data_IF_276275482687
#
_entry.id   IF_276275482687
#
_cell.length_a   1.000
_cell.length_b   1.000
_cell.length_c   1.000
_cell.angle_alpha   90.00
_cell.angle_beta   90.00
_cell.angle_gamma   90.00
#
_symmetry.space_group_name_H-M   'P 1'
#
loop_
_entity.id
_entity.type
_entity.pdbx_description
1 polymer ?
#
# COMPACT_ATOMS: atom_id res chain seq x y z
N UNK A 1 -18.31 -44.72 0.90
CA UNK A 1 -19.18 -43.71 1.44
C UNK A 1 -18.36 -42.58 0.53
N UNK A 2 -18.43 -41.25 -0.20
CA UNK A 2 -17.53 -39.98 0.33
C UNK A 2 -18.21 -39.57 1.45
N UNK A 3 -17.57 -39.43 2.35
CA UNK A 3 -17.88 -38.58 3.41
C UNK A 3 -17.96 -37.03 2.97
N UNK A 4 -17.28 -36.37 2.12
CA UNK A 4 -16.75 -35.28 1.69
C UNK A 4 -19.11 -34.68 1.44
N UNK A 5 -19.01 -35.56 0.16
CA UNK A 5 -20.45 -35.43 0.24
C UNK A 5 -21.71 -35.74 0.72
N UNK A 6 -21.18 -35.77 2.03
CA UNK A 6 -22.05 -35.60 3.39
C UNK A 6 -22.26 -34.64 3.77
N UNK A 7 -21.06 -33.35 3.75
CA UNK A 7 -21.52 -32.41 4.12
C UNK A 7 -22.51 -31.07 3.79
N UNK A 8 -23.13 -30.17 4.77
CA UNK A 8 -23.68 -29.43 4.40
C UNK A 8 -23.80 -28.69 3.37
N UNK A 9 -24.40 -28.30 2.29
CA UNK A 9 -24.37 -27.31 1.83
C UNK A 9 -23.38 -26.34 1.63
N UNK A 10 -23.68 -25.69 2.74
CA UNK A 10 -22.79 -24.23 2.96
C UNK A 10 -21.11 -24.42 2.92
N UNK A 11 -20.97 -25.61 3.64
CA UNK A 11 -19.56 -25.81 3.63
C UNK A 11 -18.60 -26.17 2.43
N UNK A 12 -19.63 -27.19 1.51
CA UNK A 12 -19.13 -27.30 0.08
C UNK A 12 -19.05 -26.28 -0.69
N UNK A 13 -20.09 -24.91 -0.30
CA UNK A 13 -19.77 -23.59 -0.60
C UNK A 13 -18.72 -23.03 -0.44
N UNK A 14 -18.56 -23.00 0.70
CA UNK A 14 -17.15 -22.61 1.53
C UNK A 14 -15.98 -22.94 1.12
N UNK A 15 -15.82 -24.72 0.87
CA UNK A 15 -14.74 -25.53 0.25
C UNK A 15 -14.90 -25.01 -1.37
N UNK A 16 -15.29 -24.71 -1.96
CA UNK A 16 -15.51 -24.71 -3.91
C UNK A 16 -14.92 -22.97 -3.82
N UNK A 17 -15.17 -22.20 -2.90
CA UNK A 17 -14.71 -20.62 -2.34
C UNK A 17 -12.91 -20.86 -2.52
N UNK A 18 -12.37 -21.71 -2.22
CA UNK A 18 -11.03 -22.08 -2.06
C UNK A 18 -10.00 -22.54 -3.17
N UNK A 19 -11.33 -22.96 -4.34
CA UNK A 19 -10.92 -22.69 -5.75
C UNK A 19 -11.34 -22.19 -6.60
N UNK A 20 -10.12 -21.86 -7.57
CA UNK A 20 -10.43 -21.36 -9.52
C UNK A 20 -11.52 -21.85 -9.96
N UNK A 21 -11.84 -21.23 -10.35
CA UNK A 21 -13.61 -21.61 -11.29
C UNK A 21 -13.34 -23.11 -11.81
N UNK A 22 -12.12 -22.94 -12.70
CA UNK A 22 -12.22 -23.98 -13.89
C UNK A 22 -11.99 -25.68 -12.68
N UNK A 23 -11.34 -25.54 -11.82
CA UNK A 23 -11.21 -26.78 -10.82
C UNK A 23 -13.11 -26.87 -10.01
N UNK A 24 -13.67 -25.38 -9.79
CA UNK A 24 -14.79 -25.64 -9.25
C UNK A 24 -16.05 -26.28 -10.60
N UNK A 25 -15.82 -25.80 -11.68
CA UNK A 25 -16.55 -26.64 -12.86
C UNK A 25 -15.77 -28.05 -12.50
N UNK A 26 -15.14 -28.17 -12.61
CA UNK A 26 -14.82 -29.97 -12.63
C UNK A 26 -15.03 -30.75 -11.57
N UNK A 27 -15.18 -30.05 -10.53
CA UNK A 27 -16.02 -30.68 -9.36
C UNK A 27 -17.32 -31.38 -9.83
N UNK A 28 -17.94 -30.46 -10.95
CA UNK A 28 -19.71 -30.99 -11.35
C UNK A 28 -19.46 -32.94 -11.32
N UNK A 29 -18.17 -33.45 -12.20
CA UNK A 29 -17.90 -34.13 -12.53
C UNK A 29 -18.10 -35.72 -11.40
N UNK A 30 -17.80 -34.70 -10.17
CA UNK A 30 -17.70 -36.32 -9.34
C UNK A 30 -18.98 -36.71 -8.31
N UNK A 31 -20.21 -35.89 -9.02
CA UNK A 31 -21.51 -36.67 -8.57
C UNK A 31 -22.46 -35.84 -8.95
N UNK A 32 -23.99 -36.67 -8.80
CA UNK A 32 -24.85 -35.73 -8.95
C UNK A 32 -25.27 -34.52 -8.12
N UNK A 33 -24.55 -34.75 -6.78
CA UNK A 33 -24.55 -33.37 -5.73
C UNK A 33 -23.76 -32.39 -6.17
N UNK A 34 -22.60 -32.23 -6.47
CA UNK A 34 -21.51 -31.65 -7.35
C UNK A 34 -22.66 -30.60 -8.32
N UNK A 35 -23.03 -31.63 -9.25
CA UNK A 35 -22.98 -31.42 -10.45
C UNK A 35 -23.74 -29.56 -10.87
N UNK A 36 -24.50 -28.89 -9.37
CA UNK A 36 -25.03 -27.54 -9.84
C UNK A 36 -24.46 -27.07 -8.40
N UNK A 37 -23.08 -26.95 -7.36
CA UNK A 37 -23.00 -26.09 -6.46
C UNK A 37 -22.56 -25.20 -7.11
N UNK A 38 -21.67 -25.41 -8.38
CA UNK A 38 -21.07 -24.18 -8.98
C UNK A 38 -21.65 -22.91 -9.19
N UNK A 39 -23.05 -22.94 -9.35
CA UNK A 39 -24.14 -21.93 -9.77
C UNK A 39 -23.94 -20.98 -8.18
N UNK A 40 -24.07 -21.57 -7.28
CA UNK A 40 -24.29 -20.27 -5.99
C UNK A 40 -22.97 -20.35 -5.25
N UNK A 41 -22.01 -20.56 -5.69
CA UNK A 41 -20.94 -20.55 -5.12
C UNK A 41 -19.98 -18.78 -5.34
N UNK A 42 -20.16 -18.21 -3.89
CA UNK A 42 -19.81 -16.97 -3.43
C UNK A 42 -18.77 -16.27 -3.90
N UNK A 43 -17.51 -16.81 -4.69
CA UNK A 43 -16.18 -16.39 -4.54
C UNK A 43 -15.64 -17.35 -6.07
N UNK A 44 -15.64 -16.42 -6.74
CA UNK A 44 -15.31 -16.51 -8.16
C UNK A 44 -14.10 -16.14 -8.47
N UNK A 45 -13.09 -17.33 -8.54
CA UNK A 45 -11.25 -16.71 -9.11
C UNK A 45 -11.23 -17.38 -10.55
N UNK A 46 -10.93 -16.57 -11.46
CA UNK A 46 -10.83 -16.89 -12.79
C UNK A 46 -9.30 -16.38 -13.30
N UNK A 47 -8.39 -17.82 -13.49
CA UNK A 47 -7.06 -17.53 -13.29
C UNK A 47 -7.18 -18.14 -15.38
N UNK A 48 -6.32 -17.43 -15.64
CA UNK A 48 -6.05 -17.21 -17.15
C UNK A 48 -4.48 -17.74 -17.32
N UNK A 49 -3.70 -18.17 -16.03
CA UNK A 49 -2.46 -18.65 -16.23
C UNK A 49 -2.42 -19.82 -16.11
N UNK A 50 -3.01 -20.59 -15.99
CA UNK A 50 -3.28 -22.29 -15.91
C UNK A 50 -3.27 -22.86 -17.05
N UNK A 51 -3.39 -22.61 -17.97
CA UNK A 51 -2.96 -23.38 -19.53
C UNK A 51 -2.63 -22.47 -20.54
N UNK A 52 -1.98 -22.90 -21.58
CA UNK A 52 -1.56 -22.24 -23.24
C UNK A 52 -2.45 -22.54 -24.20
N UNK A 53 -4.37 -21.67 -23.60
CA UNK A 53 -5.18 -21.91 -23.84
C UNK A 53 -5.02 -20.63 -25.39
N UNK A 54 -5.54 -21.41 -26.62
CA UNK A 54 -6.04 -20.58 -27.58
C UNK A 54 -6.87 -19.55 -27.13
N UNK A 55 -6.75 -18.38 -28.04
CA UNK A 55 -7.22 -17.12 -27.49
C UNK A 55 -8.51 -17.30 -27.41
N UNK A 56 -9.16 -16.95 -26.58
CA UNK A 56 -10.82 -16.92 -26.21
C UNK A 56 -11.23 -17.97 -25.85
N UNK A 57 -10.61 -19.13 -25.70
CA UNK A 57 -11.43 -20.42 -24.97
C UNK A 57 -11.87 -19.81 -23.66
N UNK A 58 -10.87 -19.44 -22.57
CA UNK A 58 -10.87 -18.67 -21.35
C UNK A 58 -12.46 -17.82 -21.43
N UNK A 59 -12.07 -16.55 -22.76
CA UNK A 59 -13.41 -15.66 -21.99
C UNK A 59 -14.77 -16.51 -22.17
N UNK A 60 -15.12 -17.58 -23.62
CA UNK A 60 -16.03 -18.30 -23.67
C UNK A 60 -16.62 -19.04 -22.48
N UNK A 61 -15.56 -19.76 -21.68
CA UNK A 61 -15.70 -20.27 -20.22
C UNK A 61 -16.10 -19.20 -19.10
N UNK A 62 -15.58 -17.83 -19.33
CA UNK A 62 -15.53 -16.90 -18.20
C UNK A 62 -17.09 -16.91 -18.42
N UNK A 63 -17.53 -16.17 -19.69
CA UNK A 63 -19.15 -15.72 -20.14
C UNK A 63 -20.25 -16.43 -19.70
N UNK A 64 -19.75 -18.03 -20.27
CA UNK A 64 -20.96 -18.89 -19.92
C UNK A 64 -20.96 -19.03 -18.22
N UNK A 65 -19.93 -19.40 -17.74
CA UNK A 65 -19.87 -19.95 -16.40
C UNK A 65 -20.42 -18.49 -15.39
N UNK A 66 -20.70 -16.72 -15.64
CA UNK A 66 -21.13 -15.88 -15.43
C UNK A 66 -22.57 -16.04 -15.84
N UNK A 67 -22.86 -16.08 -16.92
CA UNK A 67 -24.36 -16.67 -17.52
C UNK A 67 -24.87 -17.21 -16.52
N UNK A 68 -24.44 -18.34 -16.74
CA UNK A 68 -25.20 -19.65 -15.96
C UNK A 68 -25.12 -19.53 -14.18
N UNK A 69 -24.21 -18.37 -14.12
CA UNK A 69 -24.42 -17.80 -12.11
C UNK A 69 -25.85 -17.66 -11.77
N UNK A 70 -26.84 -18.76 -11.06
CA UNK A 70 -27.60 -18.08 -10.15
C UNK A 70 -27.64 -17.55 -9.05
N UNK A 71 -26.60 -17.28 -8.26
CA UNK A 71 -26.83 -16.56 -7.06
C UNK A 71 -27.13 -15.01 -7.62
N UNK A 72 -27.79 -14.53 -6.43
CA UNK A 72 -28.06 -12.64 -6.75
C UNK A 72 -27.32 -11.65 -6.25
N UNK A 73 -26.47 -12.33 -5.40
CA UNK A 73 -24.43 -11.77 -4.77
C UNK A 73 -23.80 -12.32 -5.05
N UNK A 74 -22.77 -11.63 -5.94
CA UNK A 74 -21.26 -12.46 -5.61
C UNK A 74 -20.37 -11.91 -4.75
N UNK A 75 -20.04 -12.16 -3.96
CA UNK A 75 -18.85 -11.68 -2.51
C UNK A 75 -17.89 -10.96 -4.00
N UNK A 76 -17.12 -11.94 -4.13
CA UNK A 76 -15.94 -11.80 -4.96
C UNK A 76 -15.64 -12.32 -6.14
N UNK A 77 -15.50 -11.87 -7.27
CA UNK A 77 -15.11 -11.56 -8.05
C UNK A 77 -13.70 -11.64 -8.91
N UNK A 78 -12.61 -12.61 -9.07
CA UNK A 78 -11.30 -12.05 -9.14
C UNK A 78 -10.76 -12.57 -10.57
N UNK A 79 -10.56 -11.31 -11.17
CA UNK A 79 -10.04 -11.96 -12.92
C UNK A 79 -7.93 -11.98 -12.52
N UNK A 80 -7.76 -12.93 -12.77
CA UNK A 80 -6.00 -12.72 -12.81
C UNK A 80 -5.92 -13.23 -14.43
N UNK A 81 -5.58 -12.32 -15.07
CA UNK A 81 -5.59 -12.03 -16.66
C UNK A 81 -4.04 -12.18 -17.22
N UNK A 82 -4.17 -12.54 -17.88
CA UNK A 82 -2.90 -13.24 -18.70
C UNK A 82 -3.14 -12.29 -20.58
N UNK A 83 -2.55 -13.24 -21.38
CA UNK A 83 -2.74 -12.91 -22.61
C UNK A 83 -3.89 -13.16 -23.66
N UNK A 84 -4.66 -13.69 -22.95
CA UNK A 84 -5.63 -14.47 -24.01
C UNK A 84 -7.37 -13.81 -23.89
N UNK A 85 -7.43 -12.86 -22.99
CA UNK A 85 -8.23 -11.95 -23.18
C UNK A 85 -8.48 -10.66 -23.72
N UNK A 86 -9.95 -10.25 -24.70
CA UNK A 86 -9.88 -9.21 -25.29
C UNK A 86 -10.88 -7.95 -24.65
N UNK A 87 -10.71 -6.60 -25.22
CA UNK A 87 -11.39 -5.48 -24.15
C UNK A 87 -12.77 -5.71 -23.93
N UNK A 88 -13.34 -6.59 -25.11
CA UNK A 88 -14.76 -7.00 -25.18
C UNK A 88 -15.19 -7.72 -24.06
N UNK A 89 -14.24 -8.76 -24.34
CA UNK A 89 -14.61 -9.43 -22.61
C UNK A 89 -14.86 -9.15 -21.41
N UNK A 90 -14.03 -7.87 -21.14
CA UNK A 90 -13.92 -7.48 -20.08
C UNK A 90 -15.22 -6.33 -19.74
N UNK A 91 -16.11 -5.79 -21.03
CA UNK A 91 -17.09 -5.09 -20.72
C UNK A 91 -18.57 -5.89 -20.56
N UNK A 92 -18.10 -7.72 -21.14
CA UNK A 92 -19.00 -8.29 -20.61
C UNK A 92 -19.02 -8.92 -19.60
N UNK A 93 -17.97 -9.07 -18.92
CA UNK A 93 -17.94 -9.26 -17.44
C UNK A 93 -18.11 -7.91 -16.36
N UNK A 94 -18.01 -6.86 -16.28
CA UNK A 94 -18.37 -5.94 -15.59
C UNK A 94 -19.80 -5.75 -15.87
N UNK A 95 -20.53 -5.96 -16.68
CA UNK A 95 -21.88 -6.43 -16.76
C UNK A 95 -22.62 -7.32 -16.05
N UNK A 96 -21.97 -8.44 -16.26
CA UNK A 96 -21.98 -9.59 -14.89
C UNK A 96 -22.00 -8.90 -13.46
N UNK A 97 -20.79 -8.24 -13.40
CA UNK A 97 -20.40 -7.58 -11.64
C UNK A 97 -21.70 -6.76 -11.47
N UNK A 98 -22.24 -6.24 -11.69
CA UNK A 98 -23.03 -5.27 -12.01
C UNK A 98 -24.61 -5.72 -11.45
N UNK A 99 -25.02 -7.06 -12.46
CA UNK A 99 -26.00 -7.73 -12.64
C UNK A 99 -26.19 -8.44 -10.79
N UNK A 100 -24.69 -8.96 -10.73
CA UNK A 100 -24.94 -10.00 -9.56
C UNK A 100 -24.08 -9.43 -8.31
N UNK A 101 -24.36 -7.70 -8.31
CA UNK A 101 -24.29 -6.59 -6.87
C UNK A 101 -23.09 -6.99 -6.57
N UNK A 102 -21.77 -7.44 -6.75
CA UNK A 102 -20.77 -7.53 -6.48
C UNK A 102 -20.24 -6.77 -5.46
N UNK A 103 -19.50 -7.26 -4.37
CA UNK A 103 -18.97 -6.94 -3.27
C UNK A 103 -17.92 -6.66 -3.68
N UNK A 104 -16.99 -7.59 -3.73
CA UNK A 104 -15.10 -7.55 -4.32
C UNK A 104 -15.12 -7.72 -5.65
N UNK A 105 -14.55 -6.73 -6.37
CA UNK A 105 -14.13 -6.56 -7.47
C UNK A 105 -12.27 -6.22 -8.14
N UNK A 106 -11.93 -7.79 -8.69
CA UNK A 106 -10.33 -7.55 -8.38
C UNK A 106 -10.09 -7.78 -9.94
N UNK A 107 -9.33 -6.97 -10.62
CA UNK A 107 -8.83 -7.29 -11.46
C UNK A 107 -7.30 -7.05 -11.21
N UNK A 108 -6.33 -8.59 -11.62
CA UNK A 108 -5.12 -8.65 -11.28
C UNK A 108 -4.13 -9.38 -12.62
N UNK A 109 -3.49 -8.34 -13.85
CA UNK A 109 -3.08 -8.65 -15.11
C UNK A 109 -1.19 -8.86 -15.01
N UNK A 110 -1.31 -10.05 -15.38
CA UNK A 110 0.41 -10.51 -15.67
C UNK A 110 1.24 -9.96 -16.62
N UNK A 111 1.88 -9.25 -15.99
CA UNK A 111 3.01 -8.89 -17.13
C UNK A 111 4.52 -9.09 -17.28
N UNK A 112 4.04 -10.73 -17.37
CA UNK A 112 5.72 -11.23 -18.19
C UNK A 112 6.01 -11.26 -19.45
N UNK A 113 6.05 -10.22 -20.24
CA UNK A 113 6.11 -9.50 -21.35
C UNK A 113 5.41 -7.98 -21.38
N UNK A 114 6.10 -7.28 -22.09
CA UNK A 114 6.13 -6.07 -22.03
C UNK A 114 5.17 -5.84 -23.66
N UNK A 115 4.94 -7.11 -24.19
CA UNK A 115 4.42 -7.28 -25.43
C UNK A 115 2.59 -7.28 -25.47
N UNK A 116 2.01 -7.53 -24.34
CA UNK A 116 0.63 -7.72 -24.51
C UNK A 116 -0.20 -6.06 -24.37
N UNK A 117 -1.15 -5.91 -25.11
CA UNK A 117 -1.74 -4.70 -24.90
C UNK A 117 -2.34 -4.43 -23.46
N UNK A 118 -2.58 -2.99 -23.17
CA UNK A 118 -3.01 -2.91 -22.08
C UNK A 118 -4.75 -3.00 -21.92
N UNK A 119 -5.12 -3.66 -20.77
CA UNK A 119 -6.29 -3.53 -20.87
C UNK A 119 -6.96 -2.58 -20.40
N UNK A 120 -7.79 -2.41 -21.18
CA UNK A 120 -9.18 -0.64 -21.04
C UNK A 120 -10.20 -1.18 -20.26
N UNK A 121 -10.36 -0.78 -19.04
CA UNK A 121 -11.62 -0.94 -18.21
C UNK A 121 -12.44 0.28 -18.91
N UNK A 122 -13.95 -0.14 -19.02
CA UNK A 122 -14.97 0.24 -19.13
C UNK A 122 -15.54 1.13 -18.33
N UNK A 123 -15.92 2.30 -18.68
CA UNK A 123 -16.83 3.64 -18.11
C UNK A 123 -18.28 2.60 -17.25
N UNK A 124 -18.19 1.74 -17.90
CA UNK A 124 -19.51 0.95 -17.15
C UNK A 124 -19.42 0.45 -15.18
N UNK A 125 -18.10 0.25 -15.30
CA UNK A 125 -17.69 0.10 -13.68
C UNK A 125 -17.76 0.79 -12.77
N UNK A 126 -17.96 2.26 -13.36
CA UNK A 126 -17.79 3.21 -12.61
C UNK A 126 -19.22 3.68 -12.13
N UNK A 127 -20.19 3.67 -13.39
CA UNK A 127 -21.62 3.74 -13.52
C UNK A 127 -22.61 2.96 -13.14
N UNK A 128 -22.30 1.87 -13.16
CA UNK A 128 -23.17 0.32 -12.78
C UNK A 128 -22.78 -0.39 -11.64
N UNK A 129 -21.71 -0.50 -11.63
CA UNK A 129 -21.02 -1.29 -9.95
C UNK A 129 -21.27 -0.45 -8.67
N UNK A 130 -22.07 -0.36 -7.92
CA UNK A 130 -22.54 0.91 -7.29
C UNK A 130 -22.62 -0.11 -5.63
N UNK A 131 -22.52 -1.19 -5.93
CA UNK A 131 -22.63 -2.36 -4.59
C UNK A 131 -20.99 -2.35 -4.41
N UNK A 132 -20.59 -2.38 -4.83
CA UNK A 132 -19.01 -2.52 -4.50
C UNK A 132 -18.25 -1.84 -3.19
N UNK A 133 -18.01 -2.88 -2.39
CA UNK A 133 -17.06 -2.42 -1.44
C UNK A 133 -15.53 -2.32 -1.23
N UNK A 134 -14.71 -3.37 -2.42
CA UNK A 134 -13.79 -3.44 -2.77
C UNK A 134 -13.49 -3.05 -3.87
N UNK A 135 -12.61 -2.52 -4.64
CA UNK A 135 -12.33 -2.75 -5.92
C UNK A 135 -10.86 -2.34 -6.08
N UNK A 136 -9.68 -3.52 -6.63
CA UNK A 136 -8.54 -3.45 -6.84
C UNK A 136 -8.22 -4.12 -7.84
N UNK A 137 -7.57 -2.55 -8.81
CA UNK A 137 -7.00 -2.52 -10.21
C UNK A 137 -5.17 -3.06 -10.00
N UNK A 138 -5.24 -3.61 -11.05
CA UNK A 138 -3.37 -3.79 -11.19
C UNK A 138 -3.41 -3.49 -12.97
N UNK A 139 -2.29 -2.76 -13.47
CA UNK A 139 -1.71 -2.47 -14.54
C UNK A 139 -2.71 -2.68 -15.63
N UNK A 140 -4.31 -1.74 -15.28
CA UNK A 140 -5.32 -1.17 -16.34
C UNK A 140 -5.03 0.10 -16.60
N UNK A 141 -6.14 0.22 -18.22
CA UNK A 141 -6.12 1.99 -18.21
C UNK A 141 -7.30 2.04 -18.00
N UNK A 142 -7.73 3.12 -17.32
CA UNK A 142 -9.32 3.63 -17.52
C UNK A 142 -9.58 4.60 -18.50
N UNK A 143 -10.43 4.03 -19.03
CA UNK A 143 -11.54 4.53 -19.95
C UNK A 143 -11.92 6.18 -19.21
N UNK A 144 -11.20 7.34 -20.22
CA UNK A 144 -11.71 8.75 -19.89
C UNK A 144 -14.02 8.68 -20.30
N UNK A 145 -14.47 9.36 -19.37
CA UNK A 145 -15.78 9.03 -20.01
C UNK A 145 -16.37 10.12 -19.05
N UNK A 146 -16.48 11.53 -19.89
CA UNK A 146 -17.57 12.59 -18.76
C UNK A 146 -18.45 11.72 -17.98
N UNK A 147 -18.93 10.69 -17.98
CA UNK A 147 -19.79 9.96 -16.93
C UNK A 147 -19.65 10.48 -15.80
N UNK A 148 -20.87 10.02 -15.09
CA UNK A 148 -21.13 10.48 -13.77
C UNK A 148 -20.36 8.98 -12.81
N UNK A 149 -19.05 9.55 -12.44
CA UNK A 149 -18.71 8.00 -11.39
C UNK A 149 -19.62 7.92 -10.01
N UNK A 150 -19.81 6.76 -9.66
CA UNK A 150 -20.91 6.36 -8.65
C UNK A 150 -20.34 5.41 -7.57
N UNK A 151 -19.21 5.53 -6.70
CA UNK A 151 -18.98 4.55 -5.58
C UNK A 151 -19.25 4.60 -4.04
N UNK A 152 -20.65 4.36 -4.06
CA UNK A 152 -21.69 4.64 -2.63
C UNK A 152 -20.67 3.61 -1.61
N UNK A 153 -20.81 2.70 -2.00
CA UNK A 153 -20.56 1.92 -0.82
C UNK A 153 -18.84 1.08 -0.78
N UNK A 154 -18.04 2.15 -1.58
CA UNK A 154 -16.74 1.88 -1.74
C UNK A 154 -15.97 1.96 -0.26
N UNK A 155 -15.00 1.27 -0.01
CA UNK A 155 -14.67 1.36 1.88
C UNK A 155 -12.93 1.29 0.95
N UNK A 156 -13.01 0.25 0.13
CA UNK A 156 -11.04 0.04 -0.24
C UNK A 156 -11.40 0.07 -1.48
N UNK A 157 -10.02 1.01 -1.79
CA UNK A 157 -9.19 0.95 -3.31
C UNK A 157 -8.15 0.94 -3.50
N UNK A 158 -7.50 0.16 -4.37
CA UNK A 158 -6.22 -0.28 -4.40
C UNK A 158 -6.03 0.04 -5.95
N UNK A 159 -5.39 0.78 -6.47
CA UNK A 159 -4.65 0.93 -7.77
C UNK A 159 -2.97 1.16 -7.78
N UNK A 160 -2.75 -0.41 -8.54
CA UNK A 160 -1.05 -0.52 -8.71
C UNK A 160 -1.24 -0.36 -10.23
N UNK A 161 -0.18 0.49 -10.69
CA UNK A 161 0.21 0.20 -11.54
C UNK A 161 -0.60 1.12 -12.91
N UNK A 162 -2.14 1.87 -12.50
CA UNK A 162 -3.14 2.20 -13.11
C UNK A 162 -2.78 3.65 -14.29
N UNK A 163 -3.23 3.44 -15.10
CA UNK A 163 -3.03 4.45 -16.53
C UNK A 163 -4.40 4.99 -16.28
N UNK A 164 -4.39 6.49 -15.75
CA UNK A 164 -5.78 7.25 -16.14
C UNK A 164 -5.81 8.08 -16.84
N UNK A 165 -6.67 8.88 -17.39
CA UNK A 165 -7.11 9.38 -18.26
C UNK A 165 -6.44 11.21 -17.96
N UNK A 166 -6.21 11.66 -17.02
CA UNK A 166 -5.59 12.84 -16.25
C UNK A 166 -5.85 13.24 -14.26
N UNK A 167 -5.47 14.19 -14.16
CA UNK A 167 -5.71 14.39 -12.61
C UNK A 167 -6.92 14.99 -12.32
N UNK A 168 -7.67 15.33 -13.50
CA UNK A 168 -9.19 15.95 -13.12
C UNK A 168 -9.90 14.67 -13.14
N UNK A 169 -9.65 13.33 -13.56
CA UNK A 169 -10.23 12.29 -13.60
C UNK A 169 -10.08 11.51 -12.11
N UNK A 170 -8.66 11.62 -11.77
CA UNK A 170 -8.38 11.14 -10.38
C UNK A 170 -9.40 11.51 -8.95
N UNK A 171 -9.42 13.06 -9.16
CA UNK A 171 -10.20 14.14 -8.36
C UNK A 171 -11.54 13.61 -8.25
N UNK A 172 -12.04 13.15 -9.70
CA UNK A 172 -13.24 12.98 -9.47
C UNK A 172 -13.86 11.58 -9.05
N UNK A 173 -13.04 10.20 -9.54
CA UNK A 173 -13.03 9.01 -8.90
C UNK A 173 -12.81 8.67 -7.10
N UNK A 174 -12.64 9.75 -7.33
CA UNK A 174 -11.89 9.87 -4.96
C UNK A 174 -13.03 10.20 -4.50
N UNK A 175 -13.68 11.57 -4.72
CA UNK A 175 -14.91 12.39 -4.63
C UNK A 175 -15.90 11.61 -4.40
N UNK A 176 -16.27 10.63 -5.87
CA UNK A 176 -17.46 9.61 -5.77
C UNK A 176 -17.46 8.57 -5.11
N UNK A 177 -16.31 8.72 -3.85
CA UNK A 177 -16.32 7.08 -2.71
C UNK A 177 -16.35 7.89 -1.57
N UNK A 178 -17.54 8.22 -0.92
CA UNK A 178 -18.06 9.23 -0.22
C UNK A 178 -17.49 8.05 1.52
N UNK A 179 -17.66 6.99 1.31
CA UNK A 179 -17.21 5.75 2.79
C UNK A 179 -16.13 5.34 2.45
N UNK A 180 -15.17 5.62 1.77
CA UNK A 180 -13.83 4.98 1.07
C UNK A 180 -12.89 5.08 2.63
N UNK A 181 -12.37 3.97 3.09
CA UNK A 181 -11.48 4.41 3.93
C UNK A 181 -10.03 3.92 4.21
N UNK A 182 -10.03 2.92 2.99
CA UNK A 182 -8.49 2.32 2.45
C UNK A 182 -8.33 2.49 1.32
N UNK A 183 -7.02 3.22 1.08
CA UNK A 183 -6.53 3.77 -0.16
C UNK A 183 -4.95 3.34 -0.16
N UNK A 184 -4.73 2.73 -1.77
CA UNK A 184 -3.81 2.13 -1.64
C UNK A 184 -3.40 2.42 -3.18
N UNK A 185 -2.57 3.20 -3.66
CA UNK A 185 -2.04 4.13 -5.16
C UNK A 185 -0.55 3.17 -5.14
N UNK A 186 -0.29 3.21 -6.23
CA UNK A 186 1.52 2.60 -6.81
C UNK A 186 1.42 3.21 -8.33
N UNK A 187 1.95 4.44 -8.39
CA UNK A 187 1.89 4.99 -9.47
C UNK A 187 3.37 4.37 -10.65
N UNK A 188 2.69 4.44 -12.05
CA UNK A 188 3.93 4.05 -12.99
C UNK A 188 4.35 5.61 -13.39
N UNK A 189 6.29 5.43 -13.51
CA UNK A 189 6.46 6.75 -14.17
C UNK A 189 5.55 6.53 -15.76
N UNK A 190 5.41 8.02 -16.07
CA UNK A 190 4.75 8.17 -17.23
C UNK A 190 3.64 8.14 -17.26
N UNK A 191 2.55 7.90 -16.19
CA UNK A 191 1.40 7.92 -15.93
C UNK A 191 0.78 9.66 -16.65
N UNK A 192 -0.60 9.55 -17.36
CA UNK A 192 -1.06 10.97 -17.03
C UNK A 192 -1.29 11.42 -16.40
N UNK A 193 -0.86 11.56 -14.92
CA UNK A 193 -1.62 12.09 -13.89
C UNK A 193 -0.06 12.77 -13.13
N UNK A 194 -0.16 13.72 -13.27
CA UNK A 194 1.07 14.69 -12.66
C UNK A 194 0.92 15.03 -10.84
N UNK A 195 -0.32 15.13 -10.79
CA UNK A 195 -0.52 15.58 -9.28
C UNK A 195 -1.45 14.75 -8.75
N UNK A 196 -1.25 14.13 -8.30
CA UNK A 196 -2.06 12.50 -7.51
C UNK A 196 -2.84 13.38 -6.33
N UNK A 197 -4.13 14.16 -6.29
CA UNK A 197 -5.20 14.44 -5.19
C UNK A 197 -5.78 14.07 -4.77
N UNK A 198 -5.72 13.66 -3.49
CA UNK A 198 -6.65 12.86 -2.12
C UNK A 198 -6.71 13.71 -1.02
N UNK A 199 -8.45 14.00 -1.61
CA UNK A 199 -9.15 14.95 -0.61
C UNK A 199 -10.33 14.16 -0.20
N UNK A 200 -10.18 12.86 0.83
CA UNK A 200 -11.28 11.94 1.07
C UNK A 200 -11.53 11.93 2.63
N UNK A 201 -12.76 12.71 3.56
CA UNK A 201 -12.63 12.82 4.71
C UNK A 201 -13.05 11.79 5.57
N UNK A 202 -13.43 10.61 4.86
CA UNK A 202 -13.65 9.19 5.58
C UNK A 202 -12.45 8.62 5.56
N UNK A 203 -10.88 8.63 4.64
CA UNK A 203 -9.74 7.87 4.57
C UNK A 203 -9.51 7.74 5.98
N UNK A 204 -9.23 6.69 6.63
CA UNK A 204 -8.60 5.89 7.49
C UNK A 204 -7.22 5.42 7.32
N UNK A 205 -6.41 5.14 6.05
CA UNK A 205 -5.92 4.38 5.72
C UNK A 205 -5.14 5.01 3.98
N UNK A 206 -4.15 5.71 3.95
CA UNK A 206 -3.32 6.32 2.37
C UNK A 206 -1.72 5.46 2.42
N UNK A 207 -1.48 4.45 1.74
CA UNK A 207 -0.56 4.01 0.81
C UNK A 207 0.03 4.69 -0.30
N UNK A 208 1.30 5.26 -0.29
CA UNK A 208 1.35 6.25 -1.71
C UNK A 208 2.21 5.57 -2.08
N UNK A 209 2.83 4.98 -3.29
CA UNK A 209 4.01 4.42 -3.67
C UNK A 209 4.24 4.43 -5.23
N UNK A 210 5.70 4.50 -5.64
CA UNK A 210 6.23 4.19 -7.10
C UNK A 210 6.63 3.92 -7.43
N UNK A 211 6.77 2.89 -8.40
CA UNK A 211 8.05 2.09 -9.32
C UNK A 211 9.12 3.28 -9.87
N UNK A 212 9.73 2.56 -9.10
CA UNK A 212 11.37 3.12 -9.61
C UNK A 212 11.48 3.27 -11.22
N UNK A 213 11.79 4.29 -12.12
CA UNK A 213 11.67 4.22 -13.43
C UNK A 213 12.60 4.89 -14.07
N UNK A 214 13.70 5.55 -15.11
CA UNK A 214 14.26 6.34 -15.40
C UNK A 214 13.66 7.32 -16.04
N UNK A 215 14.19 8.52 -15.70
CA UNK A 215 13.92 9.88 -16.18
C UNK A 215 12.90 10.55 -15.28
N UNK A 216 12.75 11.82 -14.64
CA UNK A 216 11.16 12.04 -14.01
C UNK A 216 10.78 13.64 -14.90
N UNK A 217 9.60 13.98 -14.71
CA UNK A 217 9.11 15.22 -15.13
C UNK A 217 8.93 16.58 -13.84
N UNK A 218 9.23 17.42 -14.01
CA UNK A 218 9.57 18.29 -13.13
C UNK A 218 8.46 18.85 -12.54
N UNK A 219 7.19 18.47 -12.45
CA UNK A 219 6.04 18.89 -11.40
C UNK A 219 5.20 17.32 -11.36
N UNK A 220 5.88 16.30 -10.78
CA UNK A 220 5.03 15.33 -9.99
C UNK A 220 5.40 15.49 -8.31
N UNK A 221 3.88 14.91 -7.97
CA UNK A 221 3.55 15.09 -6.61
C UNK A 221 2.36 14.96 -6.03
N UNK A 222 2.34 14.74 -5.05
CA UNK A 222 0.81 14.32 -4.15
C UNK A 222 0.45 15.83 -3.57
N UNK A 223 -1.21 15.82 -3.44
CA UNK A 223 -1.60 16.85 -2.45
C UNK A 223 -2.65 16.02 -1.60
N UNK A 224 -2.21 16.80 -0.27
CA UNK A 224 -3.46 15.34 0.56
C UNK A 224 -4.13 16.12 1.80
N UNK A 225 -5.32 16.14 1.56
CA UNK A 225 -5.90 16.89 2.29
C UNK A 225 -7.05 15.88 3.06
N UNK A 226 -6.95 14.93 4.41
CA UNK A 226 -7.71 13.45 4.75
C UNK A 226 -7.92 13.99 6.42
N UNK A 227 -8.69 14.84 6.89
CA UNK A 227 -8.31 15.39 8.30
C UNK A 227 -8.78 13.69 9.06
N UNK A 228 -9.34 12.53 8.73
CA UNK A 228 -9.86 11.55 9.25
C UNK A 228 -8.60 10.60 9.57
N UNK A 229 -7.63 10.78 8.30
CA UNK A 229 -6.56 9.59 8.59
C UNK A 229 -5.80 8.99 9.40
N UNK A 230 -5.25 8.22 10.18
CA UNK A 230 -4.84 7.47 10.83
C UNK A 230 -3.71 6.49 10.76
N UNK A 231 -3.08 6.13 9.08
CA UNK A 231 -2.54 5.56 8.97
C UNK A 231 -1.88 6.40 7.32
N UNK A 232 -0.34 6.91 7.32
CA UNK A 232 0.06 7.16 5.92
C UNK A 232 1.57 6.45 5.94
N UNK A 233 1.43 5.98 4.18
CA UNK A 233 2.68 5.87 3.86
C UNK A 233 2.89 6.04 2.82
N UNK A 234 4.04 7.07 2.28
CA UNK A 234 4.45 7.71 1.37
C UNK A 234 6.39 6.90 1.02
N UNK A 235 6.45 6.31 -0.19
CA UNK A 235 7.26 6.25 -0.71
C UNK A 235 7.46 6.46 -2.21
N UNK A 236 8.34 7.55 -2.29
CA UNK A 236 8.08 8.33 -3.21
C UNK A 236 9.71 8.56 -3.80
N UNK A 237 10.95 8.28 -4.63
CA UNK A 237 12.18 8.34 -5.14
C UNK A 237 12.44 9.02 -6.63
N UNK A 238 11.02 10.00 -6.86
CA UNK A 238 11.27 10.89 -7.90
C UNK A 238 11.74 12.39 -6.74
N UNK A 239 11.82 13.10 -7.38
CA UNK A 239 12.56 14.49 -6.85
C UNK A 239 11.07 15.65 -7.11
N UNK A 240 10.32 15.04 -6.44
CA UNK A 240 8.97 15.51 -6.18
C UNK A 240 8.87 16.23 -5.22
N UNK A 241 6.81 16.68 -5.21
CA UNK A 241 6.54 17.17 -4.19
C UNK A 241 5.29 16.55 -3.23
N UNK A 242 5.01 16.94 -2.00
CA UNK A 242 3.80 16.26 -1.11
C UNK A 242 3.34 17.62 -0.65
N UNK A 243 2.31 17.63 -0.88
CA UNK A 243 1.31 18.54 -0.01
C UNK A 243 0.96 18.48 1.02
N UNK A 244 0.25 18.84 1.69
CA UNK A 244 -0.52 18.65 2.89
C UNK A 244 -1.25 19.76 3.17
N UNK A 245 -2.39 20.11 3.28
CA UNK A 245 -3.46 21.42 3.38
C UNK A 245 -3.94 21.91 3.96
N UNK A 246 -4.37 20.84 5.31
CA UNK A 246 -4.61 21.20 6.52
C UNK A 246 -3.77 20.27 7.60
N UNK A 247 -4.32 20.40 9.14
CA UNK A 247 -3.35 19.82 10.45
C UNK A 247 -4.09 18.36 9.72
N UNK A 248 -3.68 17.16 9.73
CA UNK A 248 -4.27 15.99 9.97
C UNK A 248 -3.76 15.11 11.49
N UNK A 249 -4.60 15.47 12.55
CA UNK A 249 -4.61 15.44 14.08
C UNK A 249 -4.67 14.18 14.29
N UNK A 250 -5.27 13.41 13.46
CA UNK A 250 -6.07 11.99 13.66
C UNK A 250 -4.81 10.73 13.58
N UNK A 251 -3.71 10.75 12.67
CA UNK A 251 -2.60 10.31 12.45
C UNK A 251 -1.79 10.02 13.38
N UNK A 252 -2.10 8.70 13.63
CA UNK A 252 -1.57 7.66 14.25
C UNK A 252 0.52 6.89 14.24
N UNK A 253 0.36 6.50 13.08
CA UNK A 253 1.58 6.12 12.41
C UNK A 253 1.53 6.88 10.92
N UNK A 254 2.84 7.54 10.63
CA UNK A 254 3.14 7.56 9.21
C UNK A 254 4.75 7.10 9.15
N UNK A 255 4.76 6.79 7.56
CA UNK A 255 6.13 6.32 7.02
C UNK A 255 6.20 7.26 5.67
N UNK A 256 7.47 7.92 6.09
CA UNK A 256 8.30 8.45 4.96
C UNK A 256 9.67 7.71 3.88
N UNK A 257 9.56 7.39 3.13
CA UNK A 257 10.87 6.91 2.43
C UNK A 257 10.69 7.66 1.14
N UNK A 258 11.33 8.68 0.96
CA UNK A 258 10.56 10.20 0.10
C UNK A 258 12.23 10.88 -0.23
N UNK A 259 12.54 11.03 -1.70
CA UNK A 259 13.44 12.08 -2.33
C UNK A 259 12.91 13.51 -2.26
N UNK A 260 12.79 14.10 -1.79
CA UNK A 260 11.95 15.63 -1.67
C UNK A 260 13.09 17.13 -1.67
N UNK A 261 13.04 17.86 -2.19
CA UNK A 261 13.26 18.80 -1.95
C UNK A 261 13.30 19.58 -0.81
N UNK A 262 12.24 19.57 -0.04
CA UNK A 262 12.35 19.83 1.44
C UNK A 262 10.87 18.81 2.18
N UNK A 263 11.68 17.82 2.44
CA UNK A 263 10.60 17.08 2.84
C UNK A 263 10.09 17.11 4.25
N UNK A 264 11.19 18.44 4.87
CA UNK A 264 10.95 18.23 6.68
C UNK A 264 9.62 19.16 6.68
N UNK A 265 8.76 19.82 5.60
CA UNK A 265 7.71 20.60 5.34
C UNK A 265 6.42 19.54 5.80
N UNK A 266 6.64 18.44 5.31
CA UNK A 266 5.13 17.58 5.67
C UNK A 266 5.23 17.43 7.30
N UNK A 267 6.33 17.25 8.00
CA UNK A 267 6.37 16.90 9.39
C UNK A 267 5.91 17.90 10.08
N UNK A 268 5.09 19.22 9.75
CA UNK A 268 4.60 20.35 10.57
C UNK A 268 3.15 20.05 10.85
N UNK A 269 2.71 18.87 9.90
CA UNK A 269 1.11 18.70 9.73
C UNK A 269 0.55 17.50 10.63
N UNK A 270 1.59 16.61 10.79
CA UNK A 270 1.77 15.15 11.36
C UNK A 270 1.87 15.25 13.10
N UNK A 271 2.35 16.31 13.78
CA UNK A 271 2.96 16.38 14.99
C UNK A 271 2.08 15.16 15.98
N UNK A 272 0.93 15.03 15.46
CA UNK A 272 0.19 14.15 16.43
C UNK A 272 0.79 12.57 16.52
N UNK A 273 1.40 12.43 15.98
CA UNK A 273 1.94 10.87 15.17
C UNK A 273 2.76 10.17 16.71
N UNK A 274 2.11 9.19 16.48
CA UNK A 274 2.82 8.11 17.81
C UNK A 274 3.66 7.38 17.45
N UNK A 275 3.90 6.68 16.03
CA UNK A 275 4.98 5.62 15.26
C UNK A 275 5.21 6.45 14.32
N UNK A 276 6.84 7.51 14.17
CA UNK A 276 7.21 8.04 12.75
C UNK A 276 8.21 7.11 12.42
N UNK A 277 8.03 6.71 11.20
CA UNK A 277 9.37 6.09 10.02
C UNK A 277 9.77 7.50 9.20
N UNK A 278 11.01 7.90 8.97
CA UNK A 278 11.72 8.65 8.18
C UNK A 278 12.74 8.06 7.54
N UNK A 279 12.82 8.28 5.98
CA UNK A 279 13.61 8.07 5.67
C UNK A 279 13.92 8.80 3.81
N UNK A 280 14.45 10.08 4.84
CA UNK A 280 14.20 11.41 3.72
C UNK A 280 15.69 11.90 3.06
N UNK A 281 16.06 12.14 2.28
CA UNK A 281 16.68 12.03 1.42
C UNK A 281 17.21 14.41 1.52
N UNK A 282 17.43 14.31 2.46
CA UNK A 282 17.77 16.06 2.48
C UNK A 282 19.15 16.52 1.81
N UNK A 283 18.59 17.04 0.64
CA UNK A 283 19.39 18.17 -0.06
C UNK A 283 19.79 19.66 0.37
N UNK A 284 18.74 20.46 0.72
CA UNK A 284 18.88 21.59 2.04
C UNK A 284 19.53 21.42 3.28
N UNK A 285 19.46 22.51 3.65
CA UNK A 285 19.65 22.87 4.98
C UNK A 285 18.65 22.70 5.78
N UNK A 286 17.56 23.11 5.69
CA UNK A 286 16.45 23.29 6.55
C UNK A 286 16.19 21.89 6.40
N UNK A 287 16.25 20.80 7.60
CA UNK A 287 16.27 19.75 7.78
C UNK A 287 15.15 19.33 8.31
N UNK A 288 14.48 20.15 9.02
CA UNK A 288 13.10 20.05 10.51
C UNK A 288 12.46 21.37 9.92
N UNK A 289 11.08 21.11 10.18
CA UNK A 289 10.22 22.80 10.51
C UNK A 289 10.77 23.24 11.69
N UNK A 290 10.65 24.37 11.50
CA UNK A 290 10.45 25.34 13.11
C UNK A 290 9.47 25.69 13.89
N UNK A 291 9.49 24.87 15.03
CA UNK A 291 8.42 25.43 15.90
C UNK A 291 7.46 23.92 15.74
N UNK A 292 8.12 23.23 15.08
CA UNK A 292 7.30 21.82 15.09
C UNK A 292 7.56 20.62 16.44
N UNK A 293 6.83 20.41 17.45
CA UNK A 293 6.90 19.89 19.04
C UNK A 293 6.02 17.98 18.66
N UNK A 294 6.55 17.19 18.58
CA UNK A 294 6.10 15.89 18.69
C UNK A 294 5.67 15.53 19.94
N UNK A 295 4.50 15.70 20.49
CA UNK A 295 4.30 15.55 21.67
C UNK A 295 4.00 14.23 22.40
N UNK A 296 3.36 13.68 20.96
CA UNK A 296 2.43 12.43 21.48
C UNK A 296 3.41 11.12 20.59
N UNK A 297 4.90 11.59 20.11
CA UNK A 297 5.90 10.45 19.08
C UNK A 297 6.21 9.44 20.51
N UNK A 298 5.99 8.45 20.48
CA UNK A 298 6.51 7.03 21.38
C UNK A 298 7.48 6.44 20.59
N UNK A 299 7.59 5.98 19.30
CA UNK A 299 8.33 4.82 18.58
C UNK A 299 8.52 5.95 17.36
N UNK A 300 9.99 5.91 17.07
CA UNK A 300 10.87 7.20 16.14
C UNK A 300 11.77 5.55 15.54
N UNK A 301 11.84 6.04 14.16
CA UNK A 301 13.18 5.01 13.56
C UNK A 301 12.82 6.15 12.67
N UNK A 302 14.38 6.09 11.92
CA UNK A 302 15.18 6.80 11.36
C UNK A 302 16.39 5.90 10.25
N UNK A 303 16.02 6.68 9.11
CA UNK A 303 17.51 6.07 7.89
C UNK A 303 18.26 6.22 8.17
N UNK A 304 19.36 6.10 8.42
CA UNK A 304 21.05 6.37 8.23
C UNK A 304 21.52 6.09 7.04
N UNK A 305 21.16 6.17 6.15
CA UNK A 305 21.10 5.91 4.30
C UNK A 305 21.53 7.62 3.90
N UNK A 306 21.17 8.52 4.41
CA UNK A 306 21.22 9.83 4.25
C UNK A 306 21.97 10.92 4.96
N UNK A 307 23.07 11.70 3.94
CA UNK A 307 24.08 12.41 5.20
C UNK A 307 23.92 13.60 6.19
N UNK A 308 22.17 13.60 6.02
CA UNK A 308 21.88 14.45 7.68
C UNK A 308 20.37 14.48 8.04
N UNK A 309 21.31 12.86 8.10
CA UNK A 309 20.07 12.06 9.16
C UNK A 309 20.28 12.59 10.60
N UNK A 310 21.71 12.63 11.13
CA UNK A 310 21.72 13.38 12.19
C UNK A 310 21.36 14.63 12.50
N UNK A 311 21.42 15.57 11.34
CA UNK A 311 20.93 16.96 12.26
C UNK A 311 19.13 16.74 12.29
N UNK A 312 18.39 15.82 11.61
CA UNK A 312 17.02 15.27 12.02
C UNK A 312 16.88 14.31 12.94
N UNK A 313 17.52 13.81 13.58
CA UNK A 313 17.84 12.82 14.96
C UNK A 313 18.10 13.89 15.78
N UNK A 314 18.86 14.99 15.71
CA UNK A 314 18.70 15.75 16.83
C UNK A 314 17.93 16.90 17.42
N UNK A 315 17.27 17.45 15.85
CA UNK A 315 15.97 17.82 15.96
C UNK A 315 14.47 17.20 16.63
N UNK A 316 14.66 15.85 16.17
CA UNK A 316 13.75 14.87 16.58
C UNK A 316 13.57 14.64 18.25
N UNK A 317 14.97 13.79 18.52
CA UNK A 317 15.30 14.24 20.14
C UNK A 317 14.65 15.08 20.66
N UNK A 318 15.60 15.98 20.90
CA UNK A 318 14.82 17.78 21.70
C UNK A 318 12.98 17.62 21.42
N UNK A 319 12.67 17.42 19.92
CA UNK A 319 11.37 17.81 19.72
C UNK A 319 10.10 17.07 20.17
N UNK A 320 11.10 16.03 20.73
CA UNK A 320 9.83 14.52 21.34
C UNK A 320 10.05 14.36 22.43
N UNK A 321 9.59 14.83 23.32
CA UNK A 321 9.33 14.65 24.87
C UNK A 321 9.56 13.42 25.26
N UNK A 322 8.03 12.63 24.68
CA UNK A 322 7.44 11.01 25.11
C UNK A 322 8.52 10.00 24.02
N UNK A 323 9.34 10.22 23.52
CA UNK A 323 10.23 9.44 23.13
C UNK A 323 10.67 8.46 23.82
N UNK A 324 9.48 6.64 23.53
CA UNK A 324 10.24 5.18 24.52
C UNK A 324 11.30 4.77 23.36
N UNK A 325 11.19 4.60 22.14
CA UNK A 325 11.89 3.65 21.05
C UNK A 325 12.19 4.50 19.95
N UNK A 326 13.42 4.71 19.96
CA UNK A 326 14.27 5.14 18.83
C UNK A 326 15.12 3.88 18.05
N UNK A 327 14.87 3.76 16.59
CA UNK A 327 15.52 2.67 15.91
C UNK A 327 16.49 3.32 14.64
N UNK A 328 17.48 3.31 14.71
CA UNK A 328 18.72 3.56 13.63
C UNK A 328 18.89 2.37 12.93
N UNK A 329 18.23 2.58 11.40
CA UNK A 329 18.75 1.10 10.82
C UNK A 329 19.04 2.06 8.64
N UNK A 330 19.41 0.95 8.21
CA UNK A 330 19.62 1.46 7.02
C UNK A 330 18.93 0.94 6.02
N UNK A 331 17.93 1.22 5.36
CA UNK A 331 17.13 0.36 4.37
C UNK A 331 17.71 0.36 2.78
N UNK A 332 18.30 1.37 2.53
CA UNK A 332 18.86 1.08 0.91
C UNK A 332 20.09 0.87 1.13
N UNK A 333 20.51 0.14 0.27
CA UNK A 333 21.76 -1.39 0.14
C UNK A 333 22.95 0.04 -0.53
N UNK A 334 22.71 0.77 -0.76
CA UNK A 334 23.53 1.78 -1.65
C UNK A 334 24.58 2.37 -0.57
N UNK A 335 24.83 3.23 0.41
CA UNK A 335 26.01 3.31 1.29
C UNK A 335 25.74 3.07 2.44
N UNK A 336 26.03 1.82 3.25
CA UNK A 336 26.00 1.53 4.86
C UNK A 336 26.38 1.98 5.41
N UNK A 337 25.61 2.88 6.80
CA UNK A 337 26.52 3.49 7.18
C UNK A 337 26.11 2.14 8.71
N UNK A 338 26.95 1.33 8.75
CA UNK A 338 26.32 0.46 10.06
C UNK A 338 27.34 0.39 11.42
N UNK A 339 26.91 0.55 12.30
CA UNK A 339 27.60 0.52 13.56
C UNK A 339 29.13 -0.12 13.72
N UNK A 340 30.33 0.12 13.82
CA UNK A 340 31.54 -0.39 13.54
C UNK A 340 31.90 -0.27 14.86
N UNK A 341 31.86 0.75 15.95
CA UNK A 341 32.48 1.01 17.12
C UNK A 341 33.17 2.16 16.83
N UNK A 342 33.17 3.22 15.68
CA UNK A 342 34.26 4.48 15.75
C UNK A 342 33.98 5.38 16.96
N UNK A 343 34.79 6.38 17.03
CA UNK A 343 34.88 7.50 18.34
C UNK A 343 33.69 8.19 18.13
N UNK A 344 33.27 8.95 16.80
CA UNK A 344 32.19 9.09 16.32
C UNK A 344 31.13 8.77 16.67
N UNK A 345 31.09 7.14 16.22
CA UNK A 345 29.44 6.73 16.31
C UNK A 345 29.59 6.37 17.54
N UNK A 346 30.40 6.51 18.79
CA UNK A 346 29.72 6.22 19.60
C UNK A 346 29.84 8.20 20.72
N UNK A 347 30.36 8.78 20.16
CA UNK A 347 29.73 10.20 20.32
C UNK A 347 28.10 10.45 20.31
N UNK A 348 27.72 9.95 19.15
CA UNK A 348 26.35 9.98 18.78
C UNK A 348 25.45 8.92 19.42
N UNK A 349 26.28 8.36 20.12
CA UNK A 349 25.07 7.18 21.28
C UNK A 349 25.33 7.94 22.18
N UNK A 350 26.46 8.38 22.59
CA UNK A 350 26.24 9.03 23.76
C UNK A 350 25.77 10.31 24.17
N UNK A 351 25.56 11.17 22.82
CA UNK A 351 24.59 12.07 22.25
C UNK A 351 22.74 11.75 22.62
N UNK A 352 22.33 10.53 22.28
CA UNK A 352 21.28 10.27 22.07
C UNK A 352 20.74 9.73 23.42
N UNK A 353 21.61 9.34 23.94
CA UNK A 353 21.24 8.77 25.87
C UNK A 353 21.80 10.10 26.83
N UNK A 354 22.00 11.31 26.69
CA UNK A 354 21.98 12.26 26.99
C UNK A 354 21.02 13.30 26.60
N UNK A 355 19.88 13.04 25.34
CA UNK A 355 19.76 14.29 24.96
C UNK A 355 18.03 13.44 25.04
N UNK A 356 17.58 12.39 25.27
CA UNK A 356 16.11 11.61 25.29
C UNK A 356 16.14 11.28 27.13
N UNK A 357 14.74 11.99 27.31
CA UNK A 357 14.52 11.56 29.13
C UNK A 357 13.94 10.49 29.26
N UNK A 358 13.15 9.87 28.14
CA UNK A 358 12.13 8.74 28.09
C UNK A 358 11.90 7.87 27.95
N UNK A 359 13.36 7.72 27.18
CA UNK A 359 13.87 6.35 26.35
C UNK A 359 13.92 4.79 26.84
N UNK A 360 13.59 3.86 26.44
CA UNK A 360 13.71 2.81 26.79
C UNK A 360 14.25 1.71 26.14
N UNK A 361 14.35 1.87 25.07
CA UNK A 361 14.80 1.26 24.02
C UNK A 361 15.72 1.81 22.85
N UNK A 362 16.56 2.14 22.30
CA UNK A 362 17.42 1.95 21.84
C UNK A 362 18.15 0.64 20.64
N UNK A 363 17.67 0.50 19.14
CA UNK A 363 18.24 -0.27 18.39
C UNK A 363 19.24 0.40 16.92
N UNK A 364 20.28 -0.35 16.82
CA UNK A 364 21.23 -0.13 15.75
C UNK A 364 21.44 -1.16 15.43
N UNK A 365 21.51 -1.11 13.55
CA UNK A 365 21.98 -2.63 13.17
C UNK A 365 23.93 -2.48 13.02
N UNK A 366 24.24 -3.52 13.21
CA UNK A 366 25.40 -3.37 12.74
C UNK A 366 25.75 -4.21 11.94
N UNK A 367 27.40 -4.13 11.28
CA UNK A 367 27.99 -4.99 10.52
C UNK A 367 28.47 -6.18 11.24
N UNK A 368 28.45 -6.55 12.30
CA UNK A 368 28.79 -7.79 13.21
C UNK A 368 27.54 -8.86 13.10
N UNK A 369 28.17 -9.93 12.52
CA UNK A 369 27.19 -10.87 12.39
C UNK A 369 27.73 -11.99 13.74
N UNK A 370 28.60 -11.82 14.30
CA UNK A 370 29.52 -12.05 15.77
C UNK A 370 28.55 -11.97 16.58
N UNK A 371 27.76 -12.35 17.75
CA UNK A 371 27.22 -12.25 18.85
C UNK A 371 27.93 -11.61 20.09
N UNK A 372 29.06 -12.37 20.09
CA UNK A 372 30.51 -11.53 21.08
C UNK A 372 30.65 -10.35 20.92
N UNK A 373 31.06 -10.11 19.79
CA UNK A 373 31.00 -8.54 19.48
C UNK A 373 30.43 -7.71 19.45
N UNK A 374 28.68 -7.72 19.18
CA UNK A 374 27.67 -7.37 19.29
C UNK A 374 27.50 -7.22 20.90
N UNK A 375 27.91 -7.90 22.04
CA UNK A 375 28.16 -8.04 23.21
C UNK A 375 29.38 -6.86 24.02
N UNK A 376 30.10 -7.59 23.41
CA UNK A 376 31.40 -6.29 23.67
C UNK A 376 31.36 -4.89 23.21
N UNK A 377 30.31 -4.33 22.16
CA UNK A 377 29.62 -2.94 22.16
C UNK A 377 28.68 -2.66 22.79
N UNK A 378 27.69 -3.68 23.33
CA UNK A 378 26.46 -2.68 24.22
C UNK A 378 26.76 -2.74 25.44
N UNK A 379 28.06 -3.62 25.93
CA UNK A 379 28.88 -3.36 27.48
C UNK A 379 30.02 -1.86 27.24
N UNK A 380 30.57 -1.55 26.46
CA UNK A 380 31.08 -0.63 26.32
C UNK A 380 30.03 0.76 26.06
N UNK A 381 29.07 0.52 25.54
CA UNK A 381 28.10 1.81 25.63
C UNK A 381 27.05 1.66 26.82
N UNK A 382 27.41 0.88 28.22
CA UNK A 382 26.55 0.47 29.26
C UNK A 382 27.47 2.09 30.30
N UNK A 383 28.61 2.31 30.07
CA UNK A 383 29.21 3.36 30.73
C UNK A 383 28.95 4.50 30.44
N UNK A 384 28.55 4.93 29.39
CA UNK A 384 27.83 6.30 29.30
C UNK A 384 26.66 6.57 29.68
N UNK A 385 26.67 8.04 30.03
CA UNK A 385 26.16 9.06 30.84
C UNK A 385 24.61 9.12 29.86
N UNK A 386 23.48 8.76 30.42
CA UNK A 386 22.36 8.50 30.33
C UNK A 386 21.04 9.43 31.08
N UNK A 387 20.20 10.15 30.60
CA UNK A 387 19.05 10.75 31.15
C UNK A 387 17.97 10.09 31.46
N UNK A 388 17.89 8.94 31.22
CA UNK A 388 16.91 7.92 31.38
C UNK A 388 17.28 6.67 31.62
N UNK A 389 17.11 6.08 33.08
CA UNK A 389 17.75 5.35 33.69
C UNK A 389 17.09 3.74 33.20
N UNK A 390 15.91 3.51 32.22
CA UNK A 390 15.40 2.65 32.11
C UNK A 390 15.85 1.91 30.74
N UNK A 391 17.00 3.42 29.85
CA UNK A 391 17.25 3.37 28.19
C UNK A 391 17.95 1.29 28.19
N UNK A 392 17.48 0.66 27.38
CA UNK A 392 18.45 -0.84 26.95
C UNK A 392 18.49 -0.63 25.71
N UNK A 393 19.98 -0.58 25.14
CA UNK A 393 20.42 -1.01 24.01
C UNK A 393 20.55 -2.19 23.02
N UNK A 394 20.10 -2.22 22.02
CA UNK A 394 20.39 -3.49 21.32
C UNK A 394 20.92 -3.37 19.85
N UNK A 395 21.68 -4.02 19.58
CA UNK A 395 22.23 -4.55 18.37
C UNK A 395 21.64 -5.20 17.19
N UNK A 396 20.46 -4.68 16.33
CA UNK A 396 20.27 -5.98 15.35
C UNK A 396 20.75 -6.21 14.18
#
# INVERSE_FOLDING_TARGET
MDLISELPESLLLSILSLLPAQDVASTMLLSKRWRFLWTSVPRLEYDDSYQSIEYGRFSRFVDRFLFLHEAPVIETLHFKLGKTCGGEDIRVWIRAADKFCVRELIFEIDSSSNDSPPILLPSSLYTGCRMLVTLKLNKVILEDTSSSIAFPSLKTLSLVSVEYPGDEFVSSLLSSCPVLEDLHVEQRPYDNVTIFTVRVPSLKSLVLSIIMGKGFSVIDGFVIDTPSLEWLDIVDYRNAFCIIENDMPKIMTARFDVNYKHPGEILRYITSVKRLYLCLLLTSENVYPSGSIFYCLVHLKICTCMTKWLNLLMCMLRDSPKLKSLKLEQCHILQAWRYEGTEEEKEVVAFILRSANCLEKVSICSNSTDPCKKLELVKELLFLSRCSSTCNFIFD
#
